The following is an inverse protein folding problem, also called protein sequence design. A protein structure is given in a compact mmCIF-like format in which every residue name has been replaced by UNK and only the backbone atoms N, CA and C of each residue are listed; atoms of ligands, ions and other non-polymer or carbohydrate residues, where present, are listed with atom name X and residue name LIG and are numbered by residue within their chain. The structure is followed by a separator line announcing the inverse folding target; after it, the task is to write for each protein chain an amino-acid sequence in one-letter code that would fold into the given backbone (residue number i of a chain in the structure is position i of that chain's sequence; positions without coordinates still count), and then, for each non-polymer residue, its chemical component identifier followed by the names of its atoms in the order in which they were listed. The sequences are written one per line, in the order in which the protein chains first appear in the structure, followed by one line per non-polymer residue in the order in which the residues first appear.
data_IF_055441571206
#
_entry.id   IF_055441571206
#
_cell.length_a   1.000
_cell.length_b   1.000
_cell.length_c   1.000
_cell.angle_alpha   90.00
_cell.angle_beta   90.00
_cell.angle_gamma   90.00
#
_symmetry.space_group_name_H-M   'P 1'
#
loop_
_entity.id
_entity.type
_entity.pdbx_description
1 polymer ?
#
# COMPACT_ATOMS: atom_id res chain seq x y z
N UNK A 1 18.38 -0.28 20.10
CA UNK A 1 18.69 0.19 18.13
C UNK A 1 18.73 1.81 18.48
N UNK A 2 17.63 2.17 19.13
CA UNK A 2 17.83 3.85 19.21
C UNK A 2 19.05 4.84 20.08
N UNK A 3 19.19 4.38 21.13
CA UNK A 3 21.00 4.68 21.53
C UNK A 3 21.94 4.49 20.33
N UNK A 4 22.16 3.32 20.00
CA UNK A 4 22.78 3.70 18.55
C UNK A 4 23.11 4.44 17.69
N UNK A 5 21.32 4.61 17.44
CA UNK A 5 21.18 6.08 16.25
C UNK A 5 21.34 6.93 16.71
N UNK A 6 21.25 7.51 17.87
CA UNK A 6 21.57 9.08 18.58
C UNK A 6 22.71 8.99 18.81
N UNK A 7 23.79 7.81 19.00
CA UNK A 7 24.82 7.97 19.43
C UNK A 7 26.03 8.42 17.68
N UNK A 8 24.76 8.11 16.54
CA UNK A 8 26.10 8.49 15.39
C UNK A 8 26.35 6.98 14.86
N UNK A 9 26.35 5.71 15.62
CA UNK A 9 27.01 4.49 14.92
C UNK A 9 26.30 3.40 14.14
N UNK A 10 24.96 4.20 14.51
CA UNK A 10 24.06 3.83 13.11
C UNK A 10 24.14 5.05 12.00
N UNK A 11 23.93 4.42 10.53
CA UNK A 11 23.06 5.65 9.77
C UNK A 11 22.22 5.86 10.41
N UNK A 12 21.54 6.88 10.04
CA UNK A 12 20.58 7.90 10.76
C UNK A 12 18.82 7.56 9.91
N UNK A 13 18.79 5.89 9.74
CA UNK A 13 17.74 5.20 8.97
C UNK A 13 16.86 5.55 10.34
N UNK A 14 15.80 6.68 10.03
CA UNK A 14 14.92 6.55 11.38
C UNK A 14 14.28 5.41 11.66
N UNK A 15 14.54 5.22 12.82
CA UNK A 15 13.75 4.08 13.49
C UNK A 15 12.35 4.44 13.40
N UNK A 16 11.41 3.96 12.48
CA UNK A 16 10.03 4.26 12.58
C UNK A 16 8.93 4.09 13.37
N UNK A 17 9.12 5.02 14.56
CA UNK A 17 7.91 4.64 15.58
C UNK A 17 6.49 4.56 14.86
N UNK A 18 6.33 3.41 14.44
CA UNK A 18 4.78 3.07 13.66
C UNK A 18 5.28 2.35 12.50
N UNK A 19 5.26 1.00 12.30
CA UNK A 19 5.29 -0.24 11.73
C UNK A 19 3.94 -0.54 11.21
N UNK A 20 3.39 -1.87 10.06
CA UNK A 20 2.42 -2.28 10.10
C UNK A 20 3.39 -3.75 10.63
N UNK A 21 2.32 -4.33 11.51
CA UNK A 21 2.67 -5.44 12.15
C UNK A 21 1.85 -6.78 11.07
N UNK A 22 2.29 -7.62 10.89
CA UNK A 22 1.98 -8.83 10.67
C UNK A 22 1.88 -10.10 11.43
N UNK A 23 0.86 -10.92 12.32
CA UNK A 23 0.71 -11.61 12.99
C UNK A 23 1.11 -12.71 12.42
N UNK A 24 1.37 -13.88 12.38
CA UNK A 24 1.94 -15.30 11.60
C UNK A 24 1.49 -16.78 12.84
N UNK A 25 0.98 -17.55 12.45
CA UNK A 25 1.16 -18.99 13.28
C UNK A 25 1.16 -19.99 12.19
N UNK A 26 2.30 -20.66 12.46
CA UNK A 26 2.86 -21.82 11.88
C UNK A 26 1.82 -22.86 12.29
N UNK A 27 1.67 -23.72 10.98
CA UNK A 27 0.75 -24.60 11.20
C UNK A 27 0.82 -26.11 11.68
N UNK A 28 2.37 -26.23 11.84
CA UNK A 28 2.96 -27.45 11.90
C UNK A 28 3.84 -27.82 13.31
N UNK A 29 3.02 -28.88 13.96
CA UNK A 29 3.33 -28.80 15.41
C UNK A 29 4.54 -29.72 15.86
N UNK A 30 5.83 -29.98 14.46
CA UNK A 30 6.71 -30.29 15.21
C UNK A 30 8.34 -29.74 14.47
N UNK A 31 8.11 -28.58 14.41
CA UNK A 31 9.06 -27.99 14.43
C UNK A 31 9.31 -27.17 15.35
N UNK A 32 11.00 -27.07 15.83
CA UNK A 32 11.63 -26.08 16.62
C UNK A 32 11.64 -24.88 16.16
N UNK A 33 11.11 -24.17 17.47
CA UNK A 33 10.81 -22.67 17.48
C UNK A 33 9.73 -21.99 17.45
N UNK A 34 9.30 -20.88 17.82
CA UNK A 34 8.15 -20.31 18.45
C UNK A 34 7.04 -20.76 17.29
N UNK A 35 5.65 -20.91 17.79
CA UNK A 35 4.32 -21.31 16.74
C UNK A 35 3.79 -19.88 16.52
N UNK A 36 4.14 -18.89 17.18
CA UNK A 36 3.81 -17.49 16.47
C UNK A 36 4.78 -16.98 16.64
N UNK A 37 4.73 -15.77 15.46
CA UNK A 37 5.45 -14.82 14.92
C UNK A 37 5.29 -13.34 14.25
N UNK A 38 6.00 -12.28 14.19
CA UNK A 38 5.41 -11.03 14.32
C UNK A 38 6.83 -10.43 12.21
N UNK A 39 6.15 -9.94 12.22
CA UNK A 39 6.63 -9.58 10.87
C UNK A 39 6.42 -7.88 11.02
N UNK A 40 7.21 -6.92 11.48
CA UNK A 40 7.05 -5.53 11.05
C UNK A 40 7.43 -4.42 9.76
N UNK A 41 6.85 -4.32 9.75
CA UNK A 41 7.26 -3.48 7.91
C UNK A 41 7.06 -2.36 8.02
N UNK A 42 7.55 -0.51 7.57
CA UNK A 42 7.51 0.40 7.42
C UNK A 42 6.02 0.47 6.60
N UNK A 43 5.28 1.51 7.00
CA UNK A 43 3.73 1.66 6.11
C UNK A 43 4.13 1.51 4.26
N UNK A 44 5.56 2.06 3.83
CA UNK A 44 5.34 1.96 2.66
C UNK A 44 5.52 0.72 1.80
N UNK A 45 6.45 -0.04 2.50
CA UNK A 45 7.08 -1.28 2.54
C UNK A 45 5.83 -2.22 2.52
N UNK A 46 5.25 -2.53 3.96
CA UNK A 46 3.97 -2.73 4.11
C UNK A 46 2.85 -2.75 2.78
N UNK A 47 2.76 -1.48 2.47
CA UNK A 47 1.60 -1.38 1.13
C UNK A 47 1.83 -2.25 0.14
N UNK A 48 3.13 -2.74 -0.30
CA UNK A 48 3.20 -3.34 -1.36
C UNK A 48 3.36 -4.89 -0.51
N UNK A 49 4.15 -5.15 0.53
CA UNK A 49 4.50 -6.61 0.50
C UNK A 49 3.45 -7.40 1.10
N UNK A 50 2.22 -6.68 2.22
CA UNK A 50 1.25 -7.22 3.07
C UNK A 50 0.04 -6.88 2.36
N UNK A 51 -0.74 -7.13 1.20
CA UNK A 51 -1.24 -7.48 0.35
C UNK A 51 -2.01 -8.59 -0.20
N UNK A 52 -2.97 -8.55 -0.26
CA UNK A 52 -3.97 -10.10 -0.32
C UNK A 52 -3.24 -10.62 -2.17
N UNK A 53 -2.84 -11.85 -1.89
CA UNK A 53 -1.83 -12.42 -3.45
C UNK A 53 -1.01 -12.67 -3.41
N UNK A 54 -0.04 -11.62 -2.01
CA UNK A 54 1.36 -11.89 -2.31
C UNK A 54 1.54 -12.65 -1.01
N UNK A 55 2.65 -13.57 -1.44
CA UNK A 55 3.08 -14.22 -0.29
C UNK A 55 4.71 -14.02 0.64
N UNK A 56 4.30 -14.43 1.43
CA UNK A 56 5.35 -13.98 2.58
C UNK A 56 6.56 -15.04 2.83
N UNK A 57 7.46 -14.91 2.55
CA UNK A 57 8.52 -16.45 3.15
C UNK A 57 9.35 -15.90 4.15
N UNK A 58 8.92 -16.49 5.28
CA UNK A 58 9.53 -16.33 6.63
C UNK A 58 9.25 -17.47 7.34
N UNK A 59 10.66 -18.00 8.37
CA UNK A 59 10.92 -19.04 9.70
C UNK A 59 10.25 -20.27 8.98
N UNK A 60 10.87 -20.46 7.61
CA UNK A 60 10.84 -21.83 6.96
C UNK A 60 9.42 -22.01 6.06
N UNK A 61 8.87 -21.17 6.22
CA UNK A 61 7.09 -21.23 5.37
C UNK A 61 6.88 -20.22 4.95
N UNK A 62 5.57 -20.30 3.78
CA UNK A 62 4.95 -19.35 3.23
C UNK A 62 4.00 -19.01 3.48
N UNK A 63 3.61 -17.39 3.76
CA UNK A 63 2.23 -17.45 4.18
C UNK A 63 1.27 -16.43 3.72
N UNK A 64 0.04 -15.67 3.70
CA UNK A 64 -0.62 -15.09 2.78
C UNK A 64 -1.16 -14.20 4.07
N UNK A 65 -1.61 -13.22 3.22
CA UNK A 65 -2.80 -12.27 3.97
C UNK A 65 -4.15 -12.83 4.62
N UNK A 66 -4.94 -12.97 5.49
CA UNK A 66 -5.64 -13.20 5.75
C UNK A 66 -6.62 -12.61 6.02
N UNK A 67 -6.33 -11.35 6.95
CA UNK A 67 -7.26 -10.08 8.02
C UNK A 67 -6.48 -9.29 8.04
N UNK A 68 -7.13 -7.96 7.78
CA UNK A 68 -6.74 -7.19 8.44
C UNK A 68 -7.58 -6.79 9.58
N UNK A 69 -6.68 -5.94 10.72
CA UNK A 69 -7.70 -5.45 12.22
C UNK A 69 -8.13 -4.22 11.78
N UNK A 70 -9.01 -4.20 11.16
CA UNK A 70 -9.97 -2.52 10.48
C UNK A 70 -10.44 -2.77 12.01
N UNK A 71 -10.65 -1.07 12.50
CA UNK A 71 -11.02 -1.01 13.74
C UNK A 71 -12.39 -0.75 13.56
N UNK A 72 -12.87 0.05 14.61
CA UNK A 72 -14.45 -0.59 14.77
C UNK A 72 -15.35 -0.26 13.96
N UNK A 73 -15.07 1.69 13.99
CA UNK A 73 -16.01 2.90 12.85
C UNK A 73 -15.62 2.44 11.69
N UNK A 74 -16.52 2.21 10.64
CA UNK A 74 -16.43 1.45 9.52
C UNK A 74 -16.66 2.56 8.67
N UNK A 75 -17.64 3.87 8.91
CA UNK A 75 -17.70 4.62 7.98
C UNK A 75 -16.48 6.12 8.19
N UNK A 76 -15.91 6.12 9.80
CA UNK A 76 -14.69 6.65 9.38
C UNK A 76 -13.29 6.21 8.63
N UNK A 77 -13.42 4.88 8.42
CA UNK A 77 -12.48 4.02 8.16
C UNK A 77 -12.72 4.34 6.04
N UNK A 78 -13.88 4.21 5.69
CA UNK A 78 -13.83 4.38 4.20
C UNK A 78 -13.84 5.56 3.71
N UNK A 79 -13.00 5.86 2.70
CA UNK A 79 -12.80 6.93 1.90
C UNK A 79 -13.21 6.68 0.33
N UNK A 80 -13.56 7.42 -0.25
CA UNK A 80 -13.75 7.34 -1.91
C UNK A 80 -13.02 8.39 -2.01
N UNK A 81 -12.22 7.61 -3.33
CA UNK A 81 -10.87 8.46 -3.76
C UNK A 81 -11.19 8.17 -5.13
N UNK A 82 -10.90 9.09 -6.11
CA UNK A 82 -10.86 9.50 -7.56
C UNK A 82 -9.55 8.59 -7.97
N UNK A 83 -9.44 7.86 -8.76
CA UNK A 83 -8.44 7.57 -9.53
C UNK A 83 -8.01 6.96 -11.20
N UNK A 84 -7.17 8.09 -11.32
CA UNK A 84 -6.57 7.92 -12.73
C UNK A 84 -5.39 7.01 -13.33
N UNK A 85 -5.16 5.56 -13.76
CA UNK A 85 -4.45 4.86 -13.39
C UNK A 85 -3.37 5.33 -14.96
N UNK A 86 -4.14 5.62 -15.84
CA UNK A 86 -2.72 6.27 -17.12
C UNK A 86 -2.44 7.29 -16.75
N UNK A 87 -3.37 8.67 -16.09
CA UNK A 87 -2.51 9.58 -15.66
C UNK A 87 -2.01 9.65 -14.45
N UNK A 88 -1.48 8.43 -13.95
CA UNK A 88 -1.30 8.15 -12.73
C UNK A 88 -1.61 9.26 -11.59
N UNK A 89 -2.83 9.85 -11.24
CA UNK A 89 -3.22 10.56 -9.98
C UNK A 89 -4.02 10.12 -9.52
N UNK A 90 -4.32 10.33 -7.75
CA UNK A 90 -5.10 10.01 -7.06
C UNK A 90 -5.80 11.11 -6.77
N UNK A 91 -7.27 11.93 -6.21
CA UNK A 91 -7.66 12.66 -6.13
C UNK A 91 -9.09 12.48 -4.77
N UNK A 92 -9.27 12.89 -3.57
CA UNK A 92 -10.51 13.19 -3.09
C UNK A 92 -12.06 13.63 -3.61
N UNK A 93 -12.77 12.80 -3.11
CA UNK A 93 -14.19 13.29 -4.30
C UNK A 93 -14.54 15.10 -3.63
N UNK A 94 -13.65 15.34 -2.64
CA UNK A 94 -13.79 16.75 -2.16
C UNK A 94 -13.38 18.12 -2.33
N UNK A 95 -13.39 18.41 -3.46
CA UNK A 95 -12.83 19.55 -3.40
C UNK A 95 -11.46 19.67 -3.87
N UNK A 96 -10.71 19.23 -4.37
CA UNK A 96 -9.52 19.22 -4.89
C UNK A 96 -8.80 19.33 -6.28
N UNK A 97 -9.59 20.62 -7.06
CA UNK A 97 -9.42 21.08 -7.87
C UNK A 97 -8.12 21.95 -8.27
N UNK A 98 -7.24 20.98 -7.37
CA UNK A 98 -5.72 21.43 -7.66
C UNK A 98 -4.99 20.89 -8.70
N UNK A 99 -5.56 20.07 -9.34
CA UNK A 99 -4.97 19.56 -10.60
C UNK A 99 -5.82 19.42 -12.09
N UNK A 100 -6.90 20.23 -11.96
CA UNK A 100 -7.67 20.52 -12.83
C UNK A 100 -8.09 19.47 -13.39
N UNK A 101 -8.16 18.14 -13.09
CA UNK A 101 -8.12 16.73 -13.63
C UNK A 101 -9.74 16.26 -13.32
N UNK A 102 -11.06 16.10 -14.68
CA UNK A 102 -12.11 15.38 -14.15
C UNK A 102 -11.70 14.16 -14.59
N UNK A 103 -12.04 13.52 -13.81
CA UNK A 103 -12.34 11.58 -14.82
C UNK A 103 -11.37 10.88 -14.18
N UNK A 104 -11.63 10.55 -13.31
CA UNK A 104 -10.97 9.24 -12.24
C UNK A 104 -12.18 8.54 -12.01
N UNK A 105 -11.57 6.91 -12.07
CA UNK A 105 -12.80 5.95 -11.47
C UNK A 105 -13.10 6.27 -9.83
N UNK A 106 -14.02 6.10 -9.25
CA UNK A 106 -14.38 6.25 -8.13
C UNK A 106 -14.11 4.67 -7.57
N UNK A 107 -13.06 4.71 -6.41
CA UNK A 107 -12.69 3.82 -5.54
C UNK A 107 -12.25 3.83 -4.06
N UNK A 108 -13.17 3.03 -3.05
CA UNK A 108 -13.12 3.00 -1.72
C UNK A 108 -12.09 2.57 -1.20
N UNK A 109 -11.57 3.08 -0.25
CA UNK A 109 -10.48 2.57 -0.18
C UNK A 109 -10.14 3.07 1.83
N UNK A 110 -9.25 2.05 2.06
CA UNK A 110 -9.26 1.77 4.01
C UNK A 110 -7.96 1.88 4.42
N UNK A 111 -7.57 2.72 5.55
CA UNK A 111 -6.33 2.45 6.05
C UNK A 111 -5.58 1.14 6.24
N UNK A 112 -4.60 0.80 5.59
CA UNK A 112 -3.92 -0.60 6.11
C UNK A 112 -3.72 -0.29 7.37
N UNK A 113 -3.73 -1.54 8.16
CA UNK A 113 -3.66 -1.87 9.37
C UNK A 113 -3.02 -3.18 10.08
N UNK A 114 -2.62 -3.11 10.90
CA UNK A 114 -2.04 -4.39 11.22
C UNK A 114 -3.24 -5.62 10.71
N UNK A 115 -2.57 -6.92 10.27
CA UNK A 115 -2.83 -7.65 10.27
C UNK A 115 -2.66 -9.28 10.32
N UNK A 116 -3.40 -10.53 10.36
CA UNK A 116 -2.82 -11.80 10.36
C UNK A 116 -2.51 -12.30 8.99
N UNK A 117 -1.90 -13.56 9.37
CA UNK A 117 -1.14 -14.32 7.65
C UNK A 117 -1.39 -15.68 7.76
N UNK A 118 -2.35 -16.09 7.49
CA UNK A 118 -2.14 -17.64 7.38
C UNK A 118 -1.29 -18.19 6.71
N UNK A 119 -0.73 -19.27 7.43
CA UNK A 119 0.17 -20.34 6.82
C UNK A 119 -0.11 -21.10 5.59
N UNK A 120 0.77 -20.85 4.51
CA UNK A 120 -0.01 -21.96 3.12
C UNK A 120 0.78 -23.69 2.83
N UNK A 121 2.28 -23.46 2.73
CA UNK A 121 3.21 -24.45 2.65
C UNK A 121 4.40 -24.04 3.33
N UNK A 122 5.27 -25.17 3.49
CA UNK A 122 7.14 -25.20 4.31
C UNK A 122 7.37 -24.65 2.51
N UNK A 123 8.05 -23.42 2.97
CA UNK A 123 9.46 -23.13 1.68
C UNK A 123 10.15 -24.77 1.40
N UNK A 124 10.36 -24.82 0.29
CA UNK A 124 10.97 -25.86 -0.61
C UNK A 124 12.66 -25.16 -0.38
N UNK A 125 13.91 -26.13 -0.83
CA UNK A 125 15.07 -25.26 -0.78
C UNK A 125 15.32 -24.54 -2.22
N UNK A 126 13.93 -24.66 -3.07
CA UNK A 126 14.18 -23.88 -4.16
C UNK A 126 14.04 -22.37 -4.34
N UNK A 127 14.76 -21.56 -4.06
CA UNK A 127 14.55 -20.11 -3.63
C UNK A 127 14.22 -19.82 -5.06
N UNK A 128 14.47 -20.03 -6.17
CA UNK A 128 14.29 -19.39 -8.06
C UNK A 128 12.86 -19.29 -7.91
N UNK A 129 11.74 -20.08 -6.56
CA UNK A 129 10.50 -19.73 -6.99
C UNK A 129 9.83 -19.05 -6.06
N UNK A 130 9.76 -18.37 -5.63
CA UNK A 130 9.65 -16.95 -4.94
C UNK A 130 8.92 -15.99 -5.26
N UNK A 131 7.24 -16.28 -5.46
CA UNK A 131 6.58 -15.06 -5.54
C UNK A 131 6.59 -13.92 -5.34
N UNK A 132 6.18 -12.91 -6.14
CA UNK A 132 5.98 -11.43 -5.28
C UNK A 132 5.24 -10.94 -6.43
N UNK A 133 3.97 -10.29 -5.62
CA UNK A 133 2.95 -9.87 -6.61
C UNK A 133 3.10 -8.48 -7.05
N UNK A 134 3.06 -7.80 -8.19
CA UNK A 134 3.65 -6.93 -8.74
C UNK A 134 2.13 -6.64 -8.42
N UNK A 135 2.06 -4.68 -7.58
CA UNK A 135 1.38 -3.92 -7.04
C UNK A 135 1.66 -2.69 -8.24
N UNK A 136 -0.13 -2.07 -8.52
CA UNK A 136 -0.12 -0.70 -8.92
C UNK A 136 -0.21 0.27 -7.68
N UNK A 137 0.87 0.97 -7.16
CA UNK A 137 0.48 2.00 -6.27
C UNK A 137 0.66 3.60 -6.91
N UNK A 138 -0.41 4.44 -6.15
CA UNK A 138 -0.15 5.50 -6.84
C UNK A 138 0.22 6.48 -5.93
N UNK A 139 0.30 7.50 -5.84
CA UNK A 139 0.79 8.71 -4.63
C UNK A 139 0.02 10.51 -5.14
N UNK A 140 -0.42 11.04 -4.03
CA UNK A 140 -0.72 11.94 -3.96
C UNK A 140 0.09 13.20 -2.57
N UNK A 141 0.13 14.31 -2.86
CA UNK A 141 0.29 14.82 -1.49
C UNK A 141 -1.00 15.74 -0.77
N UNK A 142 -0.95 15.32 0.23
CA UNK A 142 -1.76 15.26 1.41
C UNK A 142 -2.18 17.28 1.78
N UNK A 143 -0.82 17.25 1.67
CA UNK A 143 -0.51 19.07 2.00
C UNK A 143 0.63 19.65 1.67
N UNK A 144 0.45 20.72 0.88
CA UNK A 144 1.77 21.24 0.58
C UNK A 144 2.26 21.56 1.27
N UNK A 145 3.54 21.39 1.63
CA UNK A 145 4.27 22.74 3.12
C UNK A 145 4.91 23.04 2.08
N UNK A 146 4.82 24.56 2.41
CA UNK A 146 5.52 25.89 1.07
C UNK A 146 6.72 26.75 1.85
N UNK A 147 7.00 25.26 2.81
CA UNK A 147 8.66 26.05 3.43
C UNK A 147 9.53 24.81 2.76
N UNK A 148 10.54 25.13 1.61
CA UNK A 148 11.45 24.28 0.72
C UNK A 148 12.94 25.45 0.65
N UNK A 149 13.83 24.54 0.53
CA UNK A 149 14.77 25.37 -0.02
C UNK A 149 14.83 25.72 -1.16
N UNK A 150 14.75 26.71 -2.18
CA UNK A 150 14.53 26.57 -3.87
C UNK A 150 15.92 26.75 -3.96
N UNK A 151 16.57 25.88 -5.18
CA UNK A 151 18.09 25.95 -5.53
C UNK A 151 17.99 26.29 -7.43
N UNK A 152 18.84 26.76 -8.34
CA UNK A 152 18.89 26.64 -9.25
C UNK A 152 19.86 25.61 -9.64
N UNK A 153 19.66 24.74 -10.60
CA UNK A 153 20.37 23.94 -11.37
C UNK A 153 20.47 23.92 -12.94
N UNK A 154 21.44 24.77 -13.48
CA UNK A 154 21.20 25.22 -14.75
C UNK A 154 19.43 25.74 -14.89
N UNK A 155 19.13 25.49 -15.80
CA UNK A 155 17.54 25.96 -16.24
C UNK A 155 16.54 25.76 -15.67
N UNK A 156 16.66 24.98 -14.49
CA UNK A 156 15.57 24.15 -13.40
C UNK A 156 15.39 24.69 -12.19
N UNK A 157 14.51 25.14 -11.51
CA UNK A 157 14.41 25.32 -10.44
C UNK A 157 14.16 23.83 -9.65
N UNK A 158 14.82 23.27 -8.72
CA UNK A 158 14.83 22.50 -7.36
C UNK A 158 14.31 23.02 -6.03
N UNK A 159 13.24 22.31 -5.72
CA UNK A 159 12.82 22.60 -4.74
C UNK A 159 13.36 21.66 -3.43
N UNK A 160 13.56 22.02 -2.03
CA UNK A 160 13.83 20.52 -1.18
C UNK A 160 12.75 20.97 -0.21
N UNK A 161 11.46 19.98 0.03
CA UNK A 161 10.61 20.01 1.31
C UNK A 161 10.72 18.82 2.21
N UNK A 162 10.72 19.39 3.46
CA UNK A 162 10.99 18.35 4.61
C UNK A 162 9.84 18.32 5.32
N UNK A 163 9.46 16.93 5.27
CA UNK A 163 8.46 16.17 6.11
C UNK A 163 7.10 16.45 5.52
N UNK A 164 6.91 16.23 4.14
CA UNK A 164 5.99 16.35 3.18
C UNK A 164 4.87 15.49 3.48
N UNK A 165 3.80 15.71 3.74
CA UNK A 165 2.57 14.71 3.67
C UNK A 165 2.42 13.68 2.92
N UNK A 166 2.31 12.98 2.48
CA UNK A 166 2.15 11.73 1.16
C UNK A 166 1.16 11.10 1.78
N UNK A 167 0.27 10.54 0.44
CA UNK A 167 -0.56 9.44 0.90
C UNK A 167 -0.12 8.92 -0.27
N UNK A 168 -0.12 7.34 -0.11
CA UNK A 168 0.07 6.17 -1.14
C UNK A 168 -0.93 5.23 -0.88
N UNK A 169 -1.38 4.98 -2.26
CA UNK A 169 -2.79 4.33 -2.53
C UNK A 169 -2.24 2.91 -3.29
N UNK A 170 -2.83 1.69 -2.41
CA UNK A 170 -2.19 0.60 -3.38
C UNK A 170 -3.74 0.26 -3.76
N UNK A 171 -4.37 -0.25 -5.70
CA UNK A 171 -4.71 -0.18 -6.02
C UNK A 171 -5.11 -1.85 -6.69
N UNK A 172 -4.20 -2.66 -5.68
CA UNK A 172 -4.09 -4.22 -6.47
C UNK A 172 -3.06 -4.49 -7.05
N UNK A 173 -2.87 -5.87 -8.30
CA UNK A 173 -2.29 -6.39 -8.82
C UNK A 173 -2.23 -5.76 -10.25
N UNK A 174 -0.78 -5.30 -10.51
CA UNK A 174 -0.75 -4.21 -11.48
C UNK A 174 -1.39 -4.89 -12.78
N UNK A 175 -1.94 -5.86 -13.57
CA UNK A 175 -2.23 -6.00 -14.70
C UNK A 175 -3.56 -6.10 -14.35
N UNK A 176 -4.30 -6.67 -13.65
CA UNK A 176 -5.55 -6.26 -13.60
C UNK A 176 -6.02 -4.82 -13.26
N UNK A 177 -4.79 -4.16 -12.54
CA UNK A 177 -5.82 -2.59 -12.44
C UNK A 177 -5.52 -2.12 -13.92
N UNK A 178 -4.68 -2.55 -14.79
CA UNK A 178 -4.44 -2.19 -16.29
C UNK A 178 -5.61 -2.73 -16.98
N UNK A 179 -6.76 -3.52 -16.66
CA UNK A 179 -7.60 -4.13 -17.16
C UNK A 179 -9.23 -3.42 -16.61
N UNK A 180 -8.51 -2.49 -15.41
CA UNK A 180 -9.70 -2.02 -14.80
C UNK A 180 -10.24 -2.43 -13.40
N UNK A 181 -9.81 -3.79 -13.16
CA UNK A 181 -10.03 -3.93 -12.12
C UNK A 181 -9.45 -3.67 -11.02
N UNK A 182 -9.83 -2.70 -10.03
CA UNK A 182 -9.27 -1.65 -9.12
C UNK A 182 -9.10 -2.63 -7.51
N UNK A 183 -8.80 -2.38 -7.03
CA UNK A 183 -8.66 -2.86 -5.30
C UNK A 183 -8.48 -4.57 -4.90
N UNK A 184 -8.36 -4.94 -4.01
CA UNK A 184 -8.42 -6.15 -3.60
C UNK A 184 -9.86 -6.45 -2.80
N UNK A 185 -10.07 -7.66 -2.76
CA UNK A 185 -11.41 -8.36 -2.19
C UNK A 185 -10.96 -8.57 -0.68
N UNK A 186 -11.93 -7.74 -0.11
CA UNK A 186 -11.89 -7.15 1.30
C UNK A 186 -13.60 -6.97 1.60
N UNK A 187 -13.31 -7.77 3.10
CA UNK A 187 -15.03 -7.40 4.10
C UNK A 187 -14.34 -6.17 4.57
N UNK A 188 -15.38 -5.00 4.48
CA UNK A 188 -15.04 -3.72 5.14
C UNK A 188 -15.31 -3.77 6.68
N UNK A 189 -16.28 -5.19 7.55
CA UNK A 189 -16.86 -5.02 8.24
C UNK A 189 -15.39 -5.76 9.20
N UNK A 190 -14.71 -7.17 8.69
CA UNK A 190 -13.83 -7.89 9.23
C UNK A 190 -12.39 -7.82 9.27
N UNK A 191 -12.27 -7.38 7.88
CA UNK A 191 -10.75 -7.09 7.33
C UNK A 191 -10.47 -8.67 6.82
N UNK A 192 -11.15 -9.75 6.46
CA UNK A 192 -11.18 -11.05 6.15
C UNK A 192 -10.89 -10.29 4.23
N UNK A 193 -9.41 -10.78 3.95
CA UNK A 193 -9.03 -10.84 2.30
C UNK A 193 -9.17 -12.19 1.51
N UNK A 194 -9.50 -12.02 0.67
CA UNK A 194 -8.92 -13.47 -0.58
C UNK A 194 -8.32 -12.54 -1.58
N UNK A 195 -7.45 -13.21 -2.26
CA UNK A 195 -6.39 -13.37 -3.11
C UNK A 195 -6.85 -13.07 -4.49
N UNK A 196 -6.56 -12.08 -5.06
CA UNK A 196 -6.69 -11.66 -6.79
C UNK A 196 -7.28 -13.04 -7.47
N UNK A 197 -6.01 -13.96 -6.96
CA UNK A 197 -6.23 -15.06 -8.20
C UNK A 197 -7.36 -16.07 -7.73
N UNK A 198 -8.00 -16.07 -6.82
CA UNK A 198 -9.80 -17.05 -6.48
C UNK A 198 -10.31 -16.75 -7.68
N UNK A 199 -10.61 -18.50 -8.47
CA UNK A 199 -12.12 -18.35 -9.23
C UNK A 199 -13.18 -17.34 -8.76
N UNK A 200 -14.01 -17.41 -9.67
CA UNK A 200 -15.31 -16.60 -9.58
C UNK A 200 -15.99 -17.08 -8.57
N UNK A 201 -15.95 -18.39 -8.14
CA UNK A 201 -17.05 -19.47 -7.33
C UNK A 201 -16.47 -19.43 -5.86
N UNK A 202 -15.35 -18.86 -5.70
CA UNK A 202 -14.58 -19.30 -4.46
C UNK A 202 -14.84 -17.50 -4.33
N UNK A 203 -14.93 -16.47 -4.84
CA UNK A 203 -15.19 -15.03 -4.57
C UNK A 203 -16.71 -15.14 -4.25
N UNK A 204 -17.79 -16.01 -4.85
CA UNK A 204 -18.86 -15.77 -4.39
C UNK A 204 -19.15 -16.46 -3.21
N UNK A 205 -18.38 -17.38 -2.71
CA UNK A 205 -18.83 -18.20 -1.39
C UNK A 205 -17.92 -17.39 -0.66
N UNK A 206 -17.04 -16.89 -0.66
CA UNK A 206 -16.34 -15.96 0.10
C UNK A 206 -17.64 -14.86 0.71
N UNK A 207 -17.81 -14.00 -0.55
CA UNK A 207 -18.95 -12.69 -0.09
C UNK A 207 -19.80 -13.43 0.65
N UNK A 208 -20.82 -14.59 0.48
CA UNK A 208 -21.91 -15.29 0.84
C UNK A 208 -21.49 -15.50 1.93
N UNK A 209 -20.49 -15.71 2.73
CA UNK A 209 -19.97 -16.48 3.86
C UNK A 209 -19.60 -14.72 4.76
N UNK A 210 -19.34 -13.82 4.59
CA UNK A 210 -19.37 -12.76 4.60
C UNK A 210 -20.66 -11.52 4.89
N UNK A 211 -21.60 -11.67 4.10
CA UNK A 211 -23.14 -11.18 4.45
C UNK A 211 -23.44 -11.50 5.53
N UNK A 212 -23.69 -13.29 5.38
CA UNK A 212 -23.92 -13.82 6.59
C UNK A 212 -23.49 -13.61 8.14
N UNK A 213 -22.07 -12.95 7.98
CA UNK A 213 -21.52 -12.69 9.26
C UNK A 213 -21.48 -11.75 9.62
N UNK A 214 -21.05 -11.08 8.68
CA UNK A 214 -20.86 -9.73 8.85
C UNK A 214 -21.92 -8.71 8.50
N UNK A 215 -22.85 -9.08 7.69
CA UNK A 215 -23.77 -8.11 7.43
C UNK A 215 -23.48 -7.44 6.25
N UNK A 216 -22.07 -7.49 5.62
CA UNK A 216 -22.45 -6.83 4.45
C UNK A 216 -21.65 -7.51 3.11
N UNK A 217 -21.74 -7.85 1.99
CA UNK A 217 -21.37 -7.61 0.84
C UNK A 217 -19.74 -7.36 1.17
N UNK A 218 -19.12 -8.71 0.01
CA UNK A 218 -17.47 -8.19 0.42
C UNK A 218 -17.33 -7.25 -1.13
N UNK A 219 -16.09 -6.37 -0.74
CA UNK A 219 -15.81 -5.49 -2.30
C UNK A 219 -14.54 -5.02 -2.38
N UNK A 220 -14.25 -4.73 -3.75
CA UNK A 220 -13.20 -4.40 -3.86
C UNK A 220 -12.50 -2.87 -3.45
N UNK A 221 -11.49 -3.26 -2.21
CA UNK A 221 -11.46 -2.26 -1.48
C UNK A 221 -9.65 -1.86 -1.84
N UNK A 222 -9.20 -0.44 -2.26
CA UNK A 222 -7.87 0.29 -2.25
C UNK A 222 -6.76 0.34 -0.93
N UNK A 223 -6.10 -0.20 -0.72
CA UNK A 223 -5.30 0.37 0.98
C UNK A 223 -4.72 1.39 0.44
N UNK A 224 -4.54 2.04 1.61
CA UNK A 224 -4.02 3.22 1.86
C UNK A 224 -2.56 3.27 3.27
N UNK A 225 -2.02 4.16 2.74
CA UNK A 225 -1.12 4.71 4.15
C UNK A 225 -0.64 5.99 3.59
N UNK A 226 -0.14 6.65 4.71
CA UNK A 226 0.13 8.25 5.36
C UNK A 226 1.55 7.93 5.56
N UNK A 227 2.26 8.86 5.28
CA UNK A 227 3.98 8.96 5.14
C UNK A 227 4.57 10.42 5.36
N UNK A 228 5.29 10.47 6.20
CA UNK A 228 6.46 12.12 6.03
C UNK A 228 7.30 11.13 5.02
N UNK A 229 7.77 12.76 4.43
CA UNK A 229 9.03 12.36 3.66
C UNK A 229 9.64 13.36 3.14
N UNK A 230 11.03 13.43 2.90
CA UNK A 230 11.48 14.61 2.69
C UNK A 230 11.54 14.41 0.38
N UNK A 231 11.23 15.48 0.37
CA UNK A 231 10.83 15.77 -0.98
C UNK A 231 11.75 16.83 -1.79
N UNK A 232 12.03 16.27 -3.28
CA UNK A 232 12.76 17.26 -4.22
C UNK A 232 11.63 17.13 -5.02
N UNK A 233 11.66 18.06 -5.20
CA UNK A 233 10.72 18.87 -6.37
C UNK A 233 11.42 19.18 -8.08
N UNK A 234 11.49 19.26 -8.70
CA UNK A 234 11.97 19.55 -10.26
C UNK A 234 10.91 20.24 -10.99
N UNK A 235 11.55 21.52 -11.24
CA UNK A 235 10.10 22.18 -11.49
C UNK A 235 10.92 22.98 -13.22
N UNK A 236 10.39 22.41 -14.20
CA UNK A 236 10.86 22.58 -15.40
C UNK A 236 10.45 24.59 -15.84
N UNK A 237 11.33 24.98 -15.90
CA UNK A 237 11.21 25.98 -16.13
C UNK A 237 10.45 26.37 -17.39
N UNK A 238 8.98 26.37 -17.98
CA UNK A 238 9.42 26.46 -19.50
C UNK A 238 9.49 27.84 -19.97
N UNK A 239 10.73 27.17 -20.61
CA UNK A 239 10.76 28.26 -22.24
C UNK A 239 10.04 27.77 -23.00
N UNK A 240 9.63 29.32 -23.55
CA UNK A 240 8.11 29.22 -24.81
C UNK A 240 8.96 28.30 -26.28
N UNK A 241 9.62 27.63 -25.85
CA UNK A 241 10.21 26.88 -27.36
C UNK A 241 9.72 25.20 -26.56
N UNK A 242 9.09 24.71 -27.57
CA UNK A 242 8.99 23.06 -27.67
C UNK A 242 8.68 22.30 -26.15
N UNK A 243 7.38 21.70 -26.24
CA UNK A 243 6.75 20.36 -25.45
C UNK A 243 7.96 19.37 -25.18
N UNK A 244 8.71 19.79 -23.94
CA UNK A 244 9.59 18.53 -23.61
C UNK A 244 8.17 17.26 -23.11
N UNK A 245 8.11 15.96 -23.63
CA UNK A 245 7.07 14.72 -23.28
C UNK A 245 8.19 14.21 -22.22
N UNK A 246 7.86 14.47 -21.09
CA UNK A 246 8.71 13.60 -20.06
C UNK A 246 7.63 12.49 -19.86
N UNK A 247 7.81 11.68 -20.88
CA UNK A 247 7.25 10.32 -21.21
C UNK A 247 7.47 8.98 -20.83
N UNK A 248 8.64 8.85 -20.18
CA UNK A 248 9.08 7.74 -20.62
C UNK A 248 10.69 7.43 -20.06
N UNK A 249 10.49 7.24 -18.51
CA UNK A 249 11.70 6.59 -17.62
C UNK A 249 11.18 5.55 -16.77
#
# INVERSE_FOLDING_TARGET
LTVLGVEGFLPGYGVYEGGITASARRGFARQTGPRTFDLSRSNVIALREFVPGNRLYANRGTFYVSRYHLGADETARIRTLHVNVEKRYVTEQTGDAQYGQSGGVPIDAVPLADLDLAHESRITEDESLRFSMPVSVLGRLRKRNRGGKAFKIGDHEVSYVRGQGIELVNLGEANRVKQGELGHWLCSVCGAAKTPYAVPDEIKQFSKIHKERCGKDVGRLALAVQAEVDMLQFHAIASEAEGINIGEA
#
